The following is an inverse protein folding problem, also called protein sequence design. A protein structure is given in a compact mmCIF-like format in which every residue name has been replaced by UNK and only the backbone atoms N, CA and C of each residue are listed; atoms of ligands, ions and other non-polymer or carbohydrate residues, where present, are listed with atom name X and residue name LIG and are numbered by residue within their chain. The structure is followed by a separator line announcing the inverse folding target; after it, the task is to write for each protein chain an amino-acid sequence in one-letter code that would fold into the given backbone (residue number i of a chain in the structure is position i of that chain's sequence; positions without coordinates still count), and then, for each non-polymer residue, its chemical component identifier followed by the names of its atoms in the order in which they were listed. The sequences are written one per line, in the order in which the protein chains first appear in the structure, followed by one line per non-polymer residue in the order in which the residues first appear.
data_IF_443469241885
#
_entry.id   IF_443469241885
#
_cell.length_a   1.000
_cell.length_b   1.000
_cell.length_c   1.000
_cell.angle_alpha   90.00
_cell.angle_beta   90.00
_cell.angle_gamma   90.00
#
_symmetry.space_group_name_H-M   'P 1'
#
loop_
_entity.id
_entity.type
_entity.pdbx_description
1 polymer ?
#
# COMPACT_ATOMS: atom_id res chain seq x y z
N UNK A 1 2.63 -26.33 14.13
CA UNK A 1 1.62 -25.01 13.75
C UNK A 1 0.53 -24.12 14.98
N UNK A 2 -0.03 -25.18 15.13
CA UNK A 2 -1.19 -24.69 16.69
C UNK A 2 -0.57 -24.37 17.58
N UNK A 3 0.63 -24.54 17.73
CA UNK A 3 1.16 -24.00 18.81
C UNK A 3 2.08 -22.10 18.78
N UNK A 4 2.63 -22.17 17.09
CA UNK A 4 3.36 -21.03 16.96
C UNK A 4 2.60 -19.42 17.29
N UNK A 5 3.87 -18.85 17.63
CA UNK A 5 3.56 -17.62 18.11
C UNK A 5 3.64 -16.58 16.87
N UNK A 6 4.33 -17.30 15.78
CA UNK A 6 4.16 -16.66 14.64
C UNK A 6 3.96 -16.99 13.60
N UNK A 7 3.00 -16.84 12.43
CA UNK A 7 2.67 -17.51 10.88
C UNK A 7 3.50 -16.29 10.40
N UNK A 8 4.32 -16.72 9.23
CA UNK A 8 5.26 -15.87 7.95
C UNK A 8 5.31 -16.53 7.00
N UNK A 9 4.63 -15.75 6.08
CA UNK A 9 4.79 -16.20 5.06
C UNK A 9 5.86 -15.87 3.98
N UNK A 10 6.61 -15.99 3.11
CA UNK A 10 7.36 -15.14 2.45
C UNK A 10 7.58 -16.14 0.80
N UNK A 11 7.59 -15.14 0.01
CA UNK A 11 7.92 -15.04 -1.54
C UNK A 11 9.01 -14.59 -1.54
N UNK A 12 10.13 -15.46 -2.40
CA UNK A 12 10.96 -14.95 -2.65
C UNK A 12 11.64 -15.30 -4.30
N UNK A 13 13.17 -14.83 -4.70
CA UNK A 13 13.44 -14.74 -5.51
C UNK A 13 14.72 -15.00 -6.16
N UNK A 14 15.36 -15.05 -6.48
CA UNK A 14 17.31 -15.39 -7.07
C UNK A 14 17.62 -13.99 -6.20
N UNK A 15 19.15 -14.19 -5.61
CA UNK A 15 19.82 -13.35 -4.65
C UNK A 15 19.60 -13.23 -3.28
N UNK A 16 18.89 -13.82 -2.54
CA UNK A 16 18.05 -14.03 -1.21
C UNK A 16 17.16 -12.64 -1.51
N UNK A 17 16.63 -12.50 -1.99
CA UNK A 17 15.53 -10.84 -2.70
C UNK A 17 14.07 -11.11 -2.22
N UNK A 18 13.50 -10.56 -1.27
CA UNK A 18 11.81 -10.60 -1.11
C UNK A 18 10.88 -10.22 -1.91
N UNK A 19 9.95 -10.82 -2.59
CA UNK A 19 8.87 -10.66 -3.68
C UNK A 19 7.87 -10.16 -2.75
N UNK A 20 7.07 -11.26 -1.88
CA UNK A 20 6.14 -10.82 -0.81
C UNK A 20 6.33 -11.53 0.91
N UNK A 21 5.63 -10.58 1.20
CA UNK A 21 5.25 -10.74 2.98
C UNK A 21 4.27 -11.12 3.50
N UNK A 22 4.10 -12.06 3.60
CA UNK A 22 2.74 -11.51 4.78
C UNK A 22 2.83 -12.21 5.93
N UNK A 23 2.06 -11.72 7.06
CA UNK A 23 2.79 -12.15 8.50
C UNK A 23 1.67 -11.84 9.56
N UNK A 24 1.14 -13.04 10.55
CA UNK A 24 0.61 -12.80 11.70
C UNK A 24 1.27 -13.72 12.70
N UNK A 25 1.26 -12.03 14.07
CA UNK A 25 2.32 -12.76 15.23
C UNK A 25 1.39 -12.11 16.33
N UNK A 26 1.79 -12.76 17.15
CA UNK A 26 1.49 -12.80 18.58
C UNK A 26 2.51 -11.53 19.37
N UNK A 27 2.70 -10.60 19.29
CA UNK A 27 3.67 -9.54 19.69
C UNK A 27 5.57 -10.23 19.36
N UNK A 28 5.46 -10.31 18.23
CA UNK A 28 7.01 -10.82 17.80
C UNK A 28 7.76 -9.90 17.71
N UNK A 29 8.80 -9.46 18.53
CA UNK A 29 10.52 -8.65 18.65
C UNK A 29 10.52 -8.70 17.64
N UNK A 30 11.40 -7.35 16.83
CA UNK A 30 12.21 -7.21 15.65
C UNK A 30 13.17 -8.08 15.19
N UNK A 31 14.00 -8.45 16.03
CA UNK A 31 14.85 -9.71 16.19
C UNK A 31 14.13 -10.93 15.69
N UNK A 32 13.28 -11.18 15.93
CA UNK A 32 12.60 -12.48 16.10
C UNK A 32 12.16 -12.84 14.88
N UNK A 33 11.70 -11.57 13.81
CA UNK A 33 11.41 -11.23 12.79
C UNK A 33 12.28 -11.48 11.29
N UNK A 34 13.48 -10.96 12.07
CA UNK A 34 14.63 -10.50 11.25
C UNK A 34 15.28 -11.93 10.96
N UNK A 35 15.69 -13.06 12.46
CA UNK A 35 15.71 -14.53 12.33
C UNK A 35 14.67 -14.71 11.09
N UNK A 36 13.37 -14.82 11.49
CA UNK A 36 12.52 -15.99 10.78
C UNK A 36 12.37 -15.71 9.17
N UNK A 37 12.46 -14.34 8.83
CA UNK A 37 13.00 -14.14 7.52
C UNK A 37 14.31 -14.64 6.78
N UNK A 38 15.34 -14.97 8.06
CA UNK A 38 16.33 -15.30 7.36
C UNK A 38 16.52 -16.79 6.80
N UNK A 39 15.98 -17.36 7.91
CA UNK A 39 15.31 -18.66 7.67
C UNK A 39 14.16 -19.13 6.87
N UNK A 40 13.28 -18.10 6.52
CA UNK A 40 12.31 -18.52 5.40
C UNK A 40 13.17 -18.42 3.58
N UNK A 41 14.32 -17.51 3.72
CA UNK A 41 15.27 -16.46 2.36
C UNK A 41 15.80 -18.18 2.38
N UNK A 42 16.51 -18.66 3.11
CA UNK A 42 17.13 -19.67 3.21
C UNK A 42 16.66 -21.27 2.85
N UNK A 43 15.25 -21.79 3.24
CA UNK A 43 14.18 -22.33 2.77
C UNK A 43 14.23 -21.98 1.29
N UNK A 44 13.95 -21.03 1.34
CA UNK A 44 13.35 -20.74 -0.52
C UNK A 44 14.41 -20.73 -1.58
N UNK A 45 15.57 -20.71 -0.98
CA UNK A 45 17.13 -20.77 -1.85
C UNK A 45 16.70 -22.40 -2.26
N UNK A 46 16.79 -23.43 -0.88
CA UNK A 46 16.58 -24.43 -1.20
C UNK A 46 15.48 -24.76 -2.15
N UNK A 47 14.45 -24.59 -2.08
CA UNK A 47 13.25 -24.54 -3.63
C UNK A 47 13.74 -23.95 -4.88
N UNK A 48 14.26 -22.99 -4.56
CA UNK A 48 14.99 -22.21 -6.12
C UNK A 48 15.55 -23.29 -6.69
N UNK A 49 16.62 -23.55 -5.93
CA UNK A 49 17.44 -24.78 -6.62
C UNK A 49 16.62 -25.58 -7.08
N UNK A 50 16.08 -26.41 -6.62
CA UNK A 50 15.27 -27.71 -6.94
C UNK A 50 14.16 -27.53 -8.13
N UNK A 51 13.71 -26.07 -8.24
CA UNK A 51 12.88 -25.36 -9.63
C UNK A 51 13.71 -25.21 -10.87
N UNK A 52 14.84 -24.62 -10.13
CA UNK A 52 15.54 -24.67 -11.62
C UNK A 52 16.49 -25.62 -12.29
N UNK A 53 16.60 -27.05 -11.10
CA UNK A 53 17.29 -28.01 -11.55
C UNK A 53 15.59 -28.79 -12.53
N UNK A 54 14.48 -28.83 -12.02
CA UNK A 54 13.35 -29.46 -13.23
C UNK A 54 13.40 -28.55 -14.04
N UNK A 55 13.61 -26.96 -14.02
CA UNK A 55 13.41 -26.04 -15.48
C UNK A 55 14.44 -26.71 -16.51
N UNK A 56 16.07 -27.04 -15.97
CA UNK A 56 16.96 -27.58 -16.81
C UNK A 56 16.57 -28.57 -17.58
N UNK A 57 15.90 -29.94 -16.68
CA UNK A 57 15.32 -31.28 -17.41
C UNK A 57 14.85 -31.31 -18.22
N UNK A 58 12.85 -29.80 -18.39
CA UNK A 58 12.02 -30.79 -18.85
C UNK A 58 10.95 -29.08 -18.65
N UNK A 59 12.01 -27.79 -18.51
CA UNK A 59 11.34 -26.56 -18.88
C UNK A 59 11.29 -26.21 -20.45
N UNK A 60 10.38 -25.50 -21.07
CA UNK A 60 9.99 -25.64 -22.32
C UNK A 60 10.92 -23.81 -22.58
N UNK A 61 10.82 -23.56 -23.94
CA UNK A 61 11.75 -22.86 -24.25
C UNK A 61 11.19 -21.29 -24.04
N UNK A 62 11.89 -20.44 -23.48
CA UNK A 62 10.87 -18.69 -23.00
C UNK A 62 10.32 -18.46 -24.82
N UNK A 63 9.51 -17.89 -24.58
CA UNK A 63 8.59 -17.72 -25.86
C UNK A 63 9.92 -16.16 -26.02
N UNK A 64 9.89 -15.94 -27.20
CA UNK A 64 10.86 -14.42 -27.58
C UNK A 64 9.26 -12.96 -27.24
N UNK A 65 9.86 -12.39 -26.38
CA UNK A 65 8.95 -11.16 -26.09
C UNK A 65 9.65 -9.95 -26.06
N UNK A 66 9.43 -9.23 -27.28
CA UNK A 66 9.78 -7.74 -27.19
C UNK A 66 9.38 -6.98 -26.40
N UNK A 67 10.21 -6.63 -24.90
CA UNK A 67 8.96 -5.48 -24.50
C UNK A 67 8.64 -4.40 -25.36
N UNK A 68 7.82 -3.76 -25.39
CA UNK A 68 7.07 -2.33 -26.16
C UNK A 68 7.65 -1.13 -25.12
N UNK A 69 8.67 -0.51 -26.11
CA UNK A 69 9.35 0.35 -25.60
C UNK A 69 8.60 1.77 -26.14
N UNK A 70 8.74 3.08 -25.22
CA UNK A 70 8.32 4.25 -25.93
C UNK A 70 8.60 4.59 -27.40
N UNK A 71 8.46 5.23 -27.99
CA UNK A 71 9.14 5.74 -29.43
C UNK A 71 10.04 6.74 -28.61
N UNK A 72 11.01 7.13 -28.79
CA UNK A 72 12.06 7.95 -28.18
C UNK A 72 11.71 9.44 -28.44
N UNK A 73 11.53 9.52 -29.74
CA UNK A 73 11.16 10.91 -30.48
C UNK A 73 9.64 11.80 -29.56
N UNK A 74 8.84 10.39 -29.74
CA UNK A 74 7.34 11.00 -28.70
C UNK A 74 7.58 11.18 -27.10
N UNK A 75 8.74 10.27 -26.11
CA UNK A 75 8.87 10.57 -25.16
C UNK A 75 9.42 11.99 -24.85
N UNK A 76 10.22 11.86 -26.27
CA UNK A 76 11.32 13.34 -25.78
C UNK A 76 10.25 15.19 -26.17
N UNK A 77 9.35 14.87 -26.67
CA UNK A 77 8.28 15.10 -27.06
C UNK A 77 7.09 15.64 -26.27
N UNK A 78 6.81 14.70 -25.10
CA UNK A 78 6.24 14.54 -24.14
C UNK A 78 6.78 15.51 -23.23
N UNK A 79 7.81 14.85 -22.63
CA UNK A 79 8.59 15.63 -21.81
C UNK A 79 8.77 16.94 -21.76
N UNK A 80 9.12 17.42 -22.95
CA UNK A 80 9.49 18.88 -23.74
C UNK A 80 8.32 20.13 -23.04
N UNK A 81 6.75 19.07 -23.19
CA UNK A 81 5.72 19.60 -22.94
C UNK A 81 5.27 19.68 -21.77
N UNK A 82 5.60 18.64 -20.61
CA UNK A 82 5.21 18.47 -19.16
C UNK A 82 6.44 18.72 -18.32
N UNK A 83 7.72 18.26 -18.54
CA UNK A 83 8.48 18.01 -17.46
C UNK A 83 8.51 20.03 -16.32
N UNK A 84 8.30 20.62 -17.09
CA UNK A 84 8.51 21.90 -15.96
C UNK A 84 7.49 21.80 -15.54
N UNK A 85 5.89 21.74 -15.86
CA UNK A 85 4.92 21.86 -15.23
C UNK A 85 4.64 21.22 -13.93
N UNK A 86 4.81 19.86 -14.47
CA UNK A 86 5.02 18.54 -13.28
C UNK A 86 6.09 18.99 -12.26
N UNK A 87 6.79 19.56 -12.12
CA UNK A 87 7.99 20.35 -11.17
C UNK A 87 7.59 21.02 -10.67
N UNK A 88 6.74 21.82 -10.88
CA UNK A 88 5.92 22.70 -10.48
C UNK A 88 4.63 22.53 -9.37
N UNK A 89 3.89 21.48 -9.92
CA UNK A 89 2.88 20.63 -9.38
C UNK A 89 3.58 19.87 -8.59
N UNK A 90 4.77 18.81 -7.94
CA UNK A 90 4.64 18.19 -7.38
C UNK A 90 5.97 18.81 -6.12
N UNK A 91 6.49 20.32 -6.64
CA UNK A 91 7.11 20.73 -5.48
C UNK A 91 6.27 22.01 -5.06
N UNK A 92 4.63 22.02 -5.21
CA UNK A 92 3.74 23.01 -4.57
C UNK A 92 3.11 22.13 -2.92
N UNK A 93 3.74 22.49 -1.87
CA UNK A 93 2.82 21.34 -0.75
C UNK A 93 1.66 22.44 -0.44
N UNK A 94 1.15 23.00 -1.63
CA UNK A 94 -0.34 23.68 -1.46
C UNK A 94 -0.94 22.74 -1.24
N UNK A 95 -0.80 21.97 -2.38
CA UNK A 95 -1.83 20.91 -3.13
C UNK A 95 -2.37 20.01 -2.18
N UNK A 96 -3.60 19.61 -2.05
CA UNK A 96 -3.86 18.27 -1.48
C UNK A 96 -4.07 17.11 -2.59
N UNK A 97 -5.06 16.15 -2.51
CA UNK A 97 -5.37 15.15 -3.00
C UNK A 97 -5.70 15.29 -4.51
N UNK A 98 -6.55 15.88 -4.02
CA UNK A 98 -8.03 16.29 -5.72
C UNK A 98 -7.21 17.47 -6.30
N UNK A 99 -7.03 18.70 -5.72
CA UNK A 99 -6.25 19.54 -6.53
C UNK A 99 -5.33 19.10 -7.64
N UNK A 100 -3.89 18.69 -6.79
CA UNK A 100 -3.27 17.93 -7.49
C UNK A 100 -3.07 17.08 -8.64
N UNK A 101 -4.34 15.92 -8.54
CA UNK A 101 -4.87 14.60 -9.18
C UNK A 101 -5.40 15.60 -10.50
N UNK A 102 -6.21 17.08 -10.44
CA UNK A 102 -6.94 17.71 -11.52
C UNK A 102 -5.49 18.83 -12.18
N UNK A 103 -4.48 19.14 -11.43
CA UNK A 103 -3.21 19.54 -12.44
C UNK A 103 -2.28 19.02 -12.85
N UNK A 104 -2.63 17.41 -12.31
CA UNK A 104 -1.83 16.56 -13.45
C UNK A 104 -2.76 16.64 -14.59
N UNK A 105 -3.88 15.77 -14.28
CA UNK A 105 -4.50 15.34 -15.19
C UNK A 105 -4.76 16.61 -16.50
N UNK A 106 -4.60 18.02 -15.91
CA UNK A 106 -4.93 19.21 -17.14
C UNK A 106 -3.58 19.04 -17.85
N UNK A 107 -2.45 19.14 -17.31
CA UNK A 107 -1.19 18.90 -17.78
C UNK A 107 -1.36 17.77 -19.07
N UNK A 108 -1.59 16.36 -18.19
CA UNK A 108 -1.72 15.32 -19.42
C UNK A 108 -2.88 15.92 -20.86
N UNK A 109 -4.05 16.55 -20.50
CA UNK A 109 -5.14 16.86 -21.33
C UNK A 109 -4.32 17.58 -22.53
N UNK A 110 -3.51 18.34 -21.96
CA UNK A 110 -3.03 19.42 -22.66
C UNK A 110 -2.05 18.69 -23.92
N UNK A 111 -1.10 17.56 -22.86
CA UNK A 111 -0.11 17.66 -23.78
C UNK A 111 -0.90 16.47 -25.00
N UNK A 112 -1.70 15.23 -25.18
CA UNK A 112 -2.67 14.78 -25.33
C UNK A 112 -2.90 15.65 -26.68
N UNK A 113 -3.80 17.06 -26.37
CA UNK A 113 -4.20 17.80 -27.19
C UNK A 113 -2.97 18.86 -28.26
N UNK A 114 -1.70 18.87 -27.82
CA UNK A 114 -0.82 19.38 -28.64
C UNK A 114 -0.24 18.03 -29.41
N UNK A 115 -0.25 17.21 -29.02
CA UNK A 115 0.12 16.01 -29.90
C UNK A 115 -1.10 15.20 -30.79
N UNK A 116 -1.75 15.88 -31.46
CA UNK A 116 -2.91 15.20 -32.15
C UNK A 116 -3.22 14.44 -33.15
N UNK A 117 -1.31 14.65 -33.90
CA UNK A 117 -1.13 13.47 -35.12
C UNK A 117 -0.61 12.28 -34.40
N UNK A 118 -0.49 12.21 -32.76
CA UNK A 118 -0.61 10.63 -32.33
C UNK A 118 -1.46 9.91 -32.18
N UNK A 119 -1.14 8.71 -32.14
CA UNK A 119 -2.14 7.73 -31.45
C UNK A 119 -2.68 8.54 -29.65
N UNK A 120 -3.45 9.11 -28.99
CA UNK A 120 -3.71 9.74 -27.71
C UNK A 120 -3.57 8.68 -26.82
N UNK A 121 -3.70 7.35 -27.00
CA UNK A 121 -3.56 6.36 -25.77
C UNK A 121 -1.97 6.09 -25.59
N UNK A 122 -1.53 6.04 -26.47
CA UNK A 122 0.33 6.04 -26.63
C UNK A 122 0.78 7.27 -25.69
N UNK A 123 0.40 8.37 -26.31
CA UNK A 123 0.74 9.79 -25.55
C UNK A 123 0.45 9.41 -24.15
N UNK A 124 -0.93 9.79 -23.89
CA UNK A 124 -1.39 9.06 -22.32
C UNK A 124 -0.67 8.21 -21.59
N UNK A 125 -0.22 6.93 -21.89
CA UNK A 125 0.88 6.14 -21.59
C UNK A 125 1.90 6.60 -20.68
N UNK A 126 2.84 7.60 -22.29
CA UNK A 126 4.03 8.10 -22.14
C UNK A 126 3.95 9.08 -20.74
N UNK A 127 2.80 9.53 -21.17
CA UNK A 127 3.07 10.94 -19.64
C UNK A 127 2.70 9.96 -18.37
N UNK A 128 2.07 9.32 -18.41
CA UNK A 128 1.80 8.46 -17.07
C UNK A 128 2.96 7.77 -16.33
N UNK A 129 4.21 7.45 -17.45
CA UNK A 129 5.61 6.78 -17.46
C UNK A 129 5.98 8.26 -16.43
N UNK A 130 6.18 8.96 -17.55
CA UNK A 130 7.01 10.87 -17.53
C UNK A 130 6.76 11.27 -15.95
N UNK A 131 5.59 11.41 -16.04
CA UNK A 131 4.66 11.39 -14.37
C UNK A 131 5.72 10.77 -13.12
N UNK A 132 5.27 10.00 -13.50
CA UNK A 132 5.73 8.77 -12.26
C UNK A 132 7.64 8.47 -11.95
N UNK A 133 8.04 9.25 -13.15
CA UNK A 133 9.54 9.44 -12.98
C UNK A 133 9.64 10.43 -12.61
N UNK A 134 8.77 11.80 -12.66
CA UNK A 134 9.17 12.71 -12.28
C UNK A 134 9.13 13.32 -10.79
N UNK A 135 8.02 12.04 -10.16
CA UNK A 135 7.58 12.36 -8.52
C UNK A 135 8.73 11.31 -8.23
N UNK A 136 9.16 10.37 -8.46
CA UNK A 136 10.12 9.91 -8.37
C UNK A 136 11.65 10.49 -7.99
N UNK A 137 12.29 11.05 -9.16
CA UNK A 137 13.22 12.00 -9.56
C UNK A 137 13.32 12.85 -8.13
N UNK A 138 12.71 13.56 -7.89
CA UNK A 138 12.27 14.57 -7.10
C UNK A 138 12.47 14.26 -5.27
N UNK A 139 12.09 13.02 -4.88
CA UNK A 139 11.96 11.94 -4.40
C UNK A 139 13.49 11.72 -4.01
N UNK A 140 13.85 11.31 -4.84
CA UNK A 140 15.69 10.64 -5.00
C UNK A 140 16.36 11.83 -4.19
N UNK A 141 16.48 12.97 -5.57
CA UNK A 141 17.92 13.48 -5.85
C UNK A 141 17.13 14.70 -4.35
N UNK A 142 16.25 15.35 -4.25
CA UNK A 142 15.68 16.06 -3.07
C UNK A 142 15.13 15.99 -1.97
N UNK A 143 15.21 14.73 -1.73
CA UNK A 143 14.69 13.98 -0.45
C UNK A 143 13.50 15.02 -0.17
N UNK A 144 12.49 15.34 -1.06
CA UNK A 144 11.67 16.32 -0.92
C UNK A 144 10.17 15.42 -1.41
N UNK A 145 8.96 14.95 -0.32
CA UNK A 145 8.03 14.39 -1.03
C UNK A 145 6.64 15.77 -1.35
N UNK A 146 5.68 15.22 -2.38
CA UNK A 146 4.95 15.97 -3.31
C UNK A 146 3.69 17.34 -2.13
N UNK A 147 3.78 16.61 -0.89
CA UNK A 147 2.87 17.42 -0.07
C UNK A 147 4.07 18.21 1.02
N UNK A 148 5.55 18.15 0.65
CA UNK A 148 6.59 19.44 1.80
C UNK A 148 6.86 18.04 2.84
N UNK A 149 6.14 17.38 2.69
CA UNK A 149 7.00 16.00 4.05
C UNK A 149 8.20 15.99 3.65
N UNK A 150 8.81 15.50 4.89
CA UNK A 150 10.29 14.77 4.99
C UNK A 150 10.12 13.58 4.76
N UNK A 151 11.11 12.66 4.52
CA UNK A 151 10.99 11.23 4.51
C UNK A 151 10.43 10.08 5.54
N UNK A 152 10.41 10.42 7.17
CA UNK A 152 9.73 9.87 7.97
C UNK A 152 8.53 10.59 8.87
N UNK A 153 8.16 11.96 8.08
CA UNK A 153 7.03 12.68 8.71
C UNK A 153 5.77 11.90 8.61
N UNK A 154 5.23 11.55 9.66
CA UNK A 154 3.60 11.33 9.89
C UNK A 154 2.64 12.41 9.12
N UNK A 155 1.75 12.30 8.47
CA UNK A 155 0.41 13.24 8.05
C UNK A 155 -0.21 13.66 9.88
N UNK A 156 -0.77 14.53 9.71
CA UNK A 156 -1.88 14.90 10.83
C UNK A 156 -2.78 13.95 11.24
N UNK A 157 -2.72 13.50 12.38
CA UNK A 157 -3.66 12.34 12.82
C UNK A 157 -4.57 13.38 13.81
N UNK A 158 -6.02 13.15 13.90
CA UNK A 158 -6.84 13.17 14.46
C UNK A 158 -7.71 12.67 14.70
N UNK A 159 -8.11 12.24 16.16
CA UNK A 159 -8.77 11.06 16.90
C UNK A 159 -10.07 11.97 17.31
N UNK A 160 -11.08 11.02 17.31
CA UNK A 160 -12.70 11.07 18.09
C UNK A 160 -12.71 9.77 18.52
N UNK A 161 -13.58 9.65 19.83
CA UNK A 161 -13.95 8.61 20.04
C UNK A 161 -15.39 8.52 20.73
N UNK A 162 -16.43 7.48 21.22
CA UNK A 162 -17.29 7.66 21.46
C UNK A 162 -18.30 8.74 21.14
N UNK A 163 -18.45 8.59 19.69
CA UNK A 163 -18.85 9.18 18.77
C UNK A 163 -20.78 9.68 18.48
N UNK A 164 -21.13 8.42 19.07
CA UNK A 164 -22.59 8.11 19.06
C UNK A 164 -23.23 7.34 20.57
N UNK A 165 -23.82 7.96 21.18
CA UNK A 165 -24.03 7.53 22.83
C UNK A 165 -24.75 5.89 22.71
N UNK A 166 -25.09 5.77 21.77
CA UNK A 166 -25.88 3.65 21.46
C UNK A 166 -24.80 2.87 20.92
N UNK A 167 -23.86 3.52 20.23
CA UNK A 167 -22.90 2.50 19.95
C UNK A 167 -22.22 1.65 21.54
N UNK A 168 -21.70 0.85 20.94
CA UNK A 168 -21.02 0.11 22.45
C UNK A 168 -19.34 1.11 22.44
N UNK A 169 -19.17 0.84 21.25
CA UNK A 169 -17.45 1.81 21.34
C UNK A 169 -17.58 2.07 19.38
N UNK A 170 -16.70 3.41 19.55
CA UNK A 170 -16.82 4.45 18.32
C UNK A 170 -15.61 4.93 18.21
N UNK A 171 -15.47 5.09 17.03
CA UNK A 171 -13.88 6.28 16.59
C UNK A 171 -13.80 6.70 15.66
N UNK A 172 -13.48 7.67 15.79
CA UNK A 172 -13.08 7.88 13.92
C UNK A 172 -11.49 8.68 13.99
N UNK A 173 -10.94 8.23 12.91
CA UNK A 173 -9.33 7.73 13.00
C UNK A 173 -9.03 8.85 11.60
N UNK A 174 -8.58 10.30 12.14
CA UNK A 174 -8.05 10.72 10.48
C UNK A 174 -6.73 10.35 10.81
N UNK A 175 -5.49 10.36 9.41
CA UNK A 175 -4.78 10.67 9.20
C UNK A 175 -4.13 11.33 7.88
N UNK A 176 -4.17 12.47 7.58
CA UNK A 176 -3.89 13.30 6.62
C UNK A 176 -5.59 13.36 5.71
N UNK A 177 -5.80 13.23 4.86
CA UNK A 177 -7.05 13.28 3.63
C UNK A 177 -7.15 11.10 3.86
N UNK A 178 -7.17 10.54 4.96
CA UNK A 178 -7.29 9.38 4.89
C UNK A 178 -8.51 9.12 6.33
N UNK A 179 -9.09 9.10 6.49
CA UNK A 179 -10.54 8.72 7.37
C UNK A 179 -10.92 7.85 7.89
N UNK A 180 -11.54 6.86 8.87
CA UNK A 180 -11.97 5.95 8.95
C UNK A 180 -12.86 5.91 10.25
N UNK A 181 -14.04 5.86 10.19
CA UNK A 181 -14.96 5.12 11.28
C UNK A 181 -15.27 4.03 11.72
N UNK A 182 -14.65 3.54 12.67
CA UNK A 182 -14.63 2.46 13.30
C UNK A 182 -15.66 2.28 14.21
N UNK A 183 -16.55 1.34 14.37
CA UNK A 183 -17.57 0.80 15.54
C UNK A 183 -17.17 -0.77 16.00
N UNK A 184 -17.68 -0.75 17.55
CA UNK A 184 -17.83 -2.11 18.44
C UNK A 184 -18.86 -2.38 18.65
N UNK A 185 -19.29 -3.85 17.89
CA UNK A 185 -21.12 -4.38 18.27
C UNK A 185 -20.43 -5.53 19.21
N UNK A 186 -21.62 -5.50 20.29
CA UNK A 186 -21.50 -6.76 21.04
C UNK A 186 -22.18 -7.32 20.70
N UNK A 187 -22.22 -8.68 20.52
CA UNK A 187 -23.42 -9.81 19.86
C UNK A 187 -22.81 -11.00 21.17
N UNK A 188 -24.24 -12.06 20.93
CA UNK A 188 -24.12 -12.94 21.71
C UNK A 188 -23.21 -14.19 21.20
N UNK A 189 -22.62 -15.03 21.86
CA UNK A 189 -22.02 -16.03 21.91
C UNK A 189 -21.82 -16.97 20.36
N UNK A 190 -23.70 -17.29 20.51
CA UNK A 190 -24.12 -17.86 19.30
C UNK A 190 -24.01 -17.20 18.03
N UNK A 191 -23.46 -16.39 17.83
CA UNK A 191 -23.27 -15.21 16.31
C UNK A 191 -21.81 -15.82 16.11
N UNK A 192 -20.88 -16.21 17.55
CA UNK A 192 -19.60 -16.27 16.79
C UNK A 192 -19.61 -18.02 16.05
N UNK A 193 -20.44 -18.49 15.93
CA UNK A 193 -20.45 -19.71 14.77
C UNK A 193 -21.11 -19.44 13.41
N UNK A 194 -19.83 -19.04 12.44
CA UNK A 194 -19.84 -19.14 11.51
C UNK A 194 -19.92 -20.46 10.63
N UNK A 195 -20.72 -20.30 9.57
CA UNK A 195 -20.58 -21.74 8.55
C UNK A 195 -19.54 -21.57 7.58
N UNK A 196 -18.20 -20.99 7.59
CA UNK A 196 -17.28 -20.93 6.36
C UNK A 196 -16.96 -21.88 5.29
N UNK A 197 -17.11 -22.06 4.06
CA UNK A 197 -16.85 -23.07 3.07
C UNK A 197 -16.58 -23.90 3.40
N UNK A 198 -15.13 -24.04 4.01
CA UNK A 198 -14.50 -25.28 4.24
C UNK A 198 -15.06 -26.52 5.39
N UNK A 199 -15.76 -25.01 6.79
CA UNK A 199 -16.57 -25.53 8.11
C UNK A 199 -17.56 -26.38 7.27
N UNK A 200 -18.52 -26.35 6.28
CA UNK A 200 -19.27 -26.83 5.87
C UNK A 200 -19.01 -28.19 5.04
N UNK A 201 -17.65 -27.97 4.78
CA UNK A 201 -17.47 -29.47 3.40
C UNK A 201 -16.58 -30.11 4.86
N UNK A 202 -16.05 -29.68 5.52
CA UNK A 202 -15.40 -30.39 6.73
C UNK A 202 -16.57 -31.11 8.30
N UNK A 203 -17.13 -30.63 7.84
CA UNK A 203 -18.57 -30.73 8.83
C UNK A 203 -18.20 -30.01 10.11
N UNK A 204 -17.75 -29.17 10.10
CA UNK A 204 -17.04 -28.26 11.32
C UNK A 204 -17.80 -27.07 11.76
N UNK A 205 -18.09 -26.41 12.76
CA UNK A 205 -18.41 -24.95 12.88
C UNK A 205 -17.07 -24.50 13.64
N UNK A 206 -16.24 -23.14 13.29
CA UNK A 206 -14.94 -22.81 13.74
C UNK A 206 -15.61 -21.51 14.85
N UNK A 207 -15.66 -21.71 15.84
CA UNK A 207 -16.10 -20.08 17.00
C UNK A 207 -15.07 -19.07 16.01
N UNK A 208 -15.40 -18.22 16.41
CA UNK A 208 -14.61 -16.76 16.14
C UNK A 208 -15.51 -16.18 16.83
N UNK A 209 -14.70 -15.71 18.44
CA UNK A 209 -15.26 -14.34 19.23
C UNK A 209 -14.61 -13.05 18.47
N UNK A 210 -14.28 -12.88 17.77
CA UNK A 210 -13.58 -11.35 17.33
C UNK A 210 -13.75 -11.33 15.65
N UNK A 211 -14.47 -10.70 14.97
CA UNK A 211 -14.68 -10.30 13.66
C UNK A 211 -14.53 -8.81 13.12
N UNK A 212 -13.43 -8.21 12.38
CA UNK A 212 -13.52 -7.37 11.98
C UNK A 212 -14.00 -6.83 10.34
N UNK A 213 -15.29 -6.62 10.03
CA UNK A 213 -15.18 -6.20 9.21
C UNK A 213 -14.83 -4.65 8.20
N UNK A 214 -14.33 -4.60 7.39
CA UNK A 214 -13.80 -3.53 6.43
C UNK A 214 -14.74 -3.42 5.29
N UNK A 215 -15.28 -2.15 5.09
CA UNK A 215 -15.82 -2.04 3.88
C UNK A 215 -14.84 -0.13 3.14
N UNK A 216 -14.59 -0.64 1.87
CA UNK A 216 -13.99 0.65 1.10
C UNK A 216 -15.60 0.72 0.06
N UNK A 217 -16.18 1.66 0.63
CA UNK A 217 -17.24 2.53 -0.37
C UNK A 217 -16.89 2.88 -1.44
N UNK A 218 -17.50 3.31 -2.66
CA UNK A 218 -17.03 3.91 -3.35
C UNK A 218 -16.93 5.69 -3.59
N UNK A 219 -17.61 5.84 -2.42
CA UNK A 219 -17.59 7.38 -2.40
C UNK A 219 -16.74 7.68 -1.40
N UNK A 220 -14.97 6.52 -1.09
CA UNK A 220 -14.21 7.18 -0.39
C UNK A 220 -13.27 7.56 -1.11
N UNK A 221 -12.82 7.19 -2.58
CA UNK A 221 -12.48 7.45 -3.73
C UNK A 221 -12.96 9.08 -4.44
N UNK A 222 -14.20 9.61 -4.02
CA UNK A 222 -14.94 10.23 -4.37
C UNK A 222 -15.24 9.73 -6.08
N UNK A 223 -15.82 8.48 -6.03
CA UNK A 223 -16.01 7.71 -7.59
C UNK A 223 -17.66 8.18 -7.49
N UNK A 224 -18.66 8.05 -6.54
CA UNK A 224 -19.90 8.44 -6.39
C UNK A 224 -20.04 9.28 -5.60
N UNK A 225 -19.55 10.42 -4.91
CA UNK A 225 -19.60 11.55 -4.10
C UNK A 225 -19.25 10.95 -2.28
N UNK A 226 -18.09 11.62 -1.65
CA UNK A 226 -18.03 12.06 -0.45
C UNK A 226 -17.88 10.89 0.78
N UNK A 227 -16.81 10.43 1.26
CA UNK A 227 -15.86 10.24 2.09
C UNK A 227 -14.35 10.01 1.43
N UNK A 228 -13.13 10.19 2.46
CA UNK A 228 -11.74 10.54 2.17
C UNK A 228 -10.67 9.03 2.13
N UNK A 229 -10.27 8.76 1.13
CA UNK A 229 -9.10 7.89 1.24
C UNK A 229 -7.77 8.07 0.55
N UNK A 230 -6.56 8.91 1.16
CA UNK A 230 -5.35 8.97 0.90
C UNK A 230 -4.50 8.32 0.89
N UNK A 231 -4.24 7.26 0.84
CA UNK A 231 -3.28 5.23 1.66
C UNK A 231 -3.35 5.25 2.48
N UNK A 232 -3.39 3.84 2.92
CA UNK A 232 -3.10 3.27 4.29
C UNK A 232 -4.76 3.10 4.88
N UNK A 233 -5.68 2.87 4.70
CA UNK A 233 -6.53 2.75 4.76
C UNK A 233 -6.94 1.56 6.07
N UNK A 234 -6.36 0.53 5.43
CA UNK A 234 -6.37 -0.88 6.71
C UNK A 234 -5.60 -0.73 7.55
N UNK A 235 -4.43 0.22 7.51
CA UNK A 235 -3.67 0.47 8.39
C UNK A 235 -4.60 1.76 9.78
N UNK A 236 -5.12 2.82 9.03
CA UNK A 236 -6.38 3.59 9.81
C UNK A 236 -7.05 2.57 10.39
N UNK A 237 -7.71 1.51 9.54
CA UNK A 237 -9.00 0.54 10.78
C UNK A 237 -7.91 -0.24 11.73
N UNK A 238 -6.82 -0.38 11.47
CA UNK A 238 -6.25 -0.80 12.87
C UNK A 238 -5.97 0.07 13.79
N UNK A 239 -5.81 1.23 13.96
CA UNK A 239 -5.79 2.38 14.85
C UNK A 239 -7.23 2.83 15.70
N UNK A 240 -8.39 3.15 14.33
CA UNK A 240 -9.54 2.93 14.92
C UNK A 240 -10.26 1.46 15.12
N UNK A 241 -9.65 0.30 15.26
CA UNK A 241 -10.44 -0.68 15.84
C UNK A 241 -10.25 -0.75 17.18
N UNK A 242 -8.26 -0.13 17.21
CA UNK A 242 -8.01 -0.49 18.92
C UNK A 242 -8.61 1.06 19.93
N UNK A 243 -8.74 1.95 19.10
CA UNK A 243 -9.52 3.39 19.60
C UNK A 243 -11.19 3.11 20.03
N UNK A 244 -11.61 1.76 19.22
CA UNK A 244 -13.41 1.64 19.42
C UNK A 244 -13.46 0.77 20.12
N UNK A 245 -12.58 -0.07 20.26
CA UNK A 245 -12.63 -1.21 21.34
C UNK A 245 -12.20 -0.59 22.90
N UNK A 246 -11.36 -0.06 23.24
CA UNK A 246 -10.83 0.79 23.88
C UNK A 246 -12.22 1.51 24.44
N UNK A 247 -12.52 2.22 23.85
CA UNK A 247 -14.40 3.21 23.83
C UNK A 247 -15.34 2.25 24.05
N UNK A 248 -15.58 0.90 24.01
CA UNK A 248 -16.22 0.05 24.09
C UNK A 248 -16.20 -0.60 25.49
N UNK A 249 -15.22 -0.30 26.30
CA UNK A 249 -14.55 -0.75 27.78
C UNK A 249 -13.89 -2.29 27.70
N UNK A 250 -13.30 -2.83 26.30
CA UNK A 250 -12.83 -4.22 26.23
C UNK A 250 -11.74 -3.80 26.56
N UNK A 251 -11.24 -4.85 27.34
CA UNK A 251 -9.72 -4.98 27.95
C UNK A 251 -8.84 -5.45 27.21
N UNK A 252 -8.34 -4.55 26.90
CA UNK A 252 -6.96 -4.66 25.54
C UNK A 252 -5.71 -4.83 26.28
N UNK A 253 -4.73 -5.73 25.97
CA UNK A 253 -3.82 -6.19 26.91
C UNK A 253 -2.63 -4.46 26.37
N UNK A 254 -2.92 -4.44 24.81
CA UNK A 254 -2.25 -2.96 24.80
C UNK A 254 -3.11 -2.15 23.69
N UNK A 255 -2.63 -0.84 23.25
CA UNK A 255 -3.39 -0.44 21.67
C UNK A 255 -2.48 -0.55 20.94
N UNK A 256 -3.24 -0.92 19.74
CA UNK A 256 -2.20 -1.03 18.78
C UNK A 256 -2.49 -0.49 17.08
N UNK A 257 -1.12 0.31 16.91
CA UNK A 257 -1.29 1.40 15.60
C UNK A 257 -0.59 0.67 14.23
N UNK A 258 -1.20 1.07 13.24
CA UNK A 258 -0.23 1.11 12.16
C UNK A 258 -0.09 2.06 11.32
N UNK A 259 0.99 1.56 10.45
CA UNK A 259 1.41 2.74 9.43
C UNK A 259 2.17 2.06 7.99
N UNK A 260 1.81 2.26 6.83
CA UNK A 260 2.57 1.84 5.79
C UNK A 260 3.73 2.87 5.20
N UNK A 261 4.67 2.00 4.83
CA UNK A 261 5.97 2.72 4.81
C UNK A 261 6.08 1.81 3.14
N UNK A 262 6.83 3.22 2.27
CA UNK A 262 7.10 3.14 0.84
C UNK A 262 8.46 2.92 0.80
N UNK A 263 8.96 2.50 -0.51
CA UNK A 263 10.03 2.76 -1.22
C UNK A 263 10.55 3.15 -2.51
N UNK A 264 10.94 3.93 -2.75
CA UNK A 264 11.84 4.67 -3.87
C UNK A 264 13.10 3.90 -4.26
N UNK A 265 13.62 3.26 -5.36
CA UNK A 265 14.88 2.53 -5.60
C UNK A 265 15.14 3.55 -6.96
N UNK A 266 16.52 3.79 -6.70
CA UNK A 266 16.78 4.47 -8.52
C UNK A 266 17.40 2.78 -8.98
N UNK A 267 17.18 2.25 -10.32
CA UNK A 267 17.41 1.23 -10.88
C UNK A 267 18.50 1.46 -11.96
N UNK A 268 18.70 2.22 -11.94
CA UNK A 268 20.21 3.10 -13.22
C UNK A 268 21.33 3.45 -12.20
N UNK A 269 21.27 4.22 -11.45
CA UNK A 269 22.18 5.01 -10.77
C UNK A 269 23.04 4.22 -9.40
N UNK A 270 22.87 3.47 -9.22
CA UNK A 270 23.68 2.98 -8.00
C UNK A 270 23.26 3.87 -6.97
N UNK A 271 22.45 5.06 -6.48
CA UNK A 271 21.70 5.61 -5.66
C UNK A 271 21.08 5.15 -4.55
N UNK A 272 21.26 5.52 -3.65
CA UNK A 272 20.69 5.02 -2.32
C UNK A 272 19.20 5.21 -2.54
N UNK A 273 18.24 3.59 -1.97
CA UNK A 273 16.83 3.53 -2.20
C UNK A 273 16.44 4.85 -1.28
N UNK A 274 15.18 5.17 -0.98
CA UNK A 274 14.47 6.29 -0.22
C UNK A 274 13.12 5.54 0.77
N UNK A 275 13.16 5.35 1.97
CA UNK A 275 11.86 4.55 2.50
C UNK A 275 11.07 5.57 2.99
N UNK A 276 10.20 5.57 2.74
CA UNK A 276 9.00 7.00 2.94
C UNK A 276 8.33 6.30 3.80
N UNK A 277 7.70 7.20 5.44
CA UNK A 277 7.19 6.85 6.17
C UNK A 277 5.48 7.65 5.68
N UNK A 278 4.08 6.82 5.47
CA UNK A 278 2.92 7.50 5.84
C UNK A 278 3.21 7.88 4.56
N UNK A 279 3.26 6.85 3.89
CA UNK A 279 2.73 7.34 2.18
C UNK A 279 1.33 7.92 1.68
N UNK A 280 1.41 8.64 0.75
CA UNK A 280 0.27 8.81 -0.14
C UNK A 280 0.22 7.83 -1.15
N UNK A 281 -1.29 8.25 -1.62
CA UNK A 281 -2.05 7.06 -2.72
C UNK A 281 -0.76 7.38 -3.77
N UNK A 282 -0.27 8.30 -4.64
CA UNK A 282 0.62 8.91 -5.54
C UNK A 282 2.32 7.98 -5.36
N UNK A 283 2.27 8.31 -4.08
CA UNK A 283 3.54 7.32 -4.09
C UNK A 283 3.56 6.29 -3.89
N UNK A 284 2.90 5.64 -3.45
CA UNK A 284 2.27 3.90 -3.62
C UNK A 284 2.45 3.51 -4.71
N UNK A 285 1.93 3.95 -6.07
CA UNK A 285 1.13 3.89 -7.55
C UNK A 285 2.65 4.30 -8.07
N UNK A 286 3.49 5.36 -7.44
CA UNK A 286 4.62 5.59 -7.91
C UNK A 286 5.70 4.95 -7.53
N UNK A 287 5.82 4.44 -6.38
CA UNK A 287 6.76 3.68 -5.37
C UNK A 287 7.02 1.98 -6.39
N UNK A 288 8.11 1.76 -5.32
CA UNK A 288 8.52 0.15 -5.50
C UNK A 288 7.64 -0.87 -4.59
N UNK A 289 7.28 -0.36 -3.59
CA UNK A 289 6.56 -1.13 -2.33
C UNK A 289 5.66 -0.23 -1.42
N UNK A 290 4.59 -0.96 -1.14
CA UNK A 290 3.80 -0.57 -0.08
C UNK A 290 3.45 -1.52 0.95
N UNK A 291 4.43 -1.57 2.06
CA UNK A 291 5.04 -2.44 3.30
C UNK A 291 4.03 -1.41 4.41
N UNK A 292 2.76 -2.50 4.50
CA UNK A 292 2.23 -2.39 5.63
C UNK A 292 2.62 -3.22 7.12
N UNK A 293 2.61 -2.45 8.14
CA UNK A 293 3.10 -2.78 9.59
C UNK A 293 1.85 -2.41 10.71
N UNK A 294 1.50 -3.36 11.11
CA UNK A 294 0.72 -3.42 12.53
C UNK A 294 1.39 -3.92 13.80
N UNK A 295 1.62 -2.88 14.65
CA UNK A 295 1.82 -3.24 16.21
C UNK A 295 1.31 -3.06 17.22
N UNK A 296 2.08 -3.03 18.69
CA UNK A 296 2.00 -2.60 19.77
C UNK A 296 3.34 -1.61 20.17
#
# INVERSE_FOLDING_TARGET
MKSSSMDLLIAGCDDRRTVMIEMDGNEIASEQLETAMDEGLSAIDKLLCAMNDLRAKAGKEKAEFTPSAFPPDIEREVRALCDERLYYIFTDPSHDKISRDEAVNEVGADVVNSMSDEDPSLVQAIFRDVTKKALRMLILENNMRCDGRNLTEVRPITITVDLYKRLHGSSLFQRGQTQVMSTVTFDSPAAAFHSDSISQILGGQRKKMFMLHYEFPSYATNEIAVLESNGSSSMASVCGGSLALLDAGVPLTAAVAGVAVGLITDKEAQKPHKVLTDILGIEDYAGDMDFKIAGK
#
